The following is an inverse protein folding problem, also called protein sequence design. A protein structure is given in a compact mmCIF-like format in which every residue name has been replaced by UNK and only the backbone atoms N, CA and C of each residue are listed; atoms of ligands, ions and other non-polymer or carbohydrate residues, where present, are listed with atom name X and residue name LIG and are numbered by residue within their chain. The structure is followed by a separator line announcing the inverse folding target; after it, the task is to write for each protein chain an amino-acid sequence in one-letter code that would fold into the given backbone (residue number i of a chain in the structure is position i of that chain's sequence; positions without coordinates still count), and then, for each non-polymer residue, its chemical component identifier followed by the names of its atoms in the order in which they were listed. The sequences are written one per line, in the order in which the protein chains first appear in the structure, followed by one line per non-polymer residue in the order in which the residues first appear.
data_IF_039544778353
#
_entry.id   IF_039544778353
#
_cell.length_a   1.000
_cell.length_b   1.000
_cell.length_c   1.000
_cell.angle_alpha   90.00
_cell.angle_beta   90.00
_cell.angle_gamma   90.00
#
_symmetry.space_group_name_H-M   'P 1'
#
loop_
_entity.id
_entity.type
_entity.pdbx_description
1 polymer ?
#
# COMPACT_ATOMS: atom_id res chain seq x y z
N UNK A 1 19.58 1.48 -6.11
CA UNK A 1 19.68 1.92 -4.76
C UNK A 1 18.89 0.13 -4.41
N UNK A 2 19.83 -0.04 -3.84
CA UNK A 2 18.69 -1.57 -2.98
C UNK A 2 18.20 -1.15 -2.41
N UNK A 3 16.81 -1.39 -2.27
CA UNK A 3 15.92 -1.36 -1.81
C UNK A 3 15.43 -2.26 -0.33
N UNK A 4 15.65 -2.02 0.68
CA UNK A 4 15.72 -3.25 2.00
C UNK A 4 14.60 -3.40 1.64
N UNK A 5 14.65 -4.98 1.76
CA UNK A 5 14.11 -5.83 2.17
C UNK A 5 12.70 -5.56 3.30
N UNK A 6 12.86 -5.13 4.00
CA UNK A 6 12.65 -4.89 5.50
C UNK A 6 11.12 -3.77 4.90
N UNK A 7 10.89 -3.27 4.23
CA UNK A 7 9.82 -2.48 4.06
C UNK A 7 8.29 -3.12 3.31
N UNK A 8 7.65 -2.67 4.89
CA UNK A 8 6.48 -3.63 4.20
C UNK A 8 5.32 -3.24 3.06
N UNK A 9 5.88 -2.40 2.51
CA UNK A 9 4.81 -1.12 1.41
C UNK A 9 5.90 -1.46 0.51
N UNK A 10 6.03 -2.31 -0.40
CA UNK A 10 7.03 -1.88 -1.78
C UNK A 10 6.92 -0.42 -2.93
N UNK A 11 8.16 0.00 -3.17
CA UNK A 11 8.10 1.52 -3.32
C UNK A 11 6.91 1.85 -4.39
N UNK A 12 6.38 0.36 -5.54
CA UNK A 12 5.19 0.47 -6.57
C UNK A 12 4.31 1.25 -5.33
N UNK A 13 3.99 0.29 -4.41
CA UNK A 13 2.81 -0.19 -4.08
C UNK A 13 2.31 1.50 -3.00
N UNK A 14 3.40 2.47 -2.46
CA UNK A 14 3.68 3.45 -2.30
C UNK A 14 3.71 5.20 -3.07
N UNK A 15 4.00 4.45 -4.40
CA UNK A 15 4.08 5.68 -5.33
C UNK A 15 2.13 5.36 -5.77
N UNK A 16 1.61 4.10 -5.62
CA UNK A 16 0.09 3.64 -5.95
C UNK A 16 -0.69 5.00 -4.69
N UNK A 17 -0.04 4.36 -3.86
CA UNK A 17 -1.19 5.25 -2.68
C UNK A 17 -1.48 6.52 -2.53
N UNK A 18 0.22 7.03 -2.86
CA UNK A 18 0.80 8.32 -3.33
C UNK A 18 -0.51 9.09 -4.13
N UNK A 19 -0.21 8.40 -5.43
CA UNK A 19 -1.05 8.56 -6.38
C UNK A 19 -2.74 8.87 -6.89
N UNK A 20 -3.22 8.24 -5.25
CA UNK A 20 -4.48 7.83 -5.55
C UNK A 20 -4.97 9.09 -4.50
N UNK A 21 -4.41 9.12 -3.06
CA UNK A 21 -4.57 10.21 -2.28
C UNK A 21 -4.13 11.48 -3.14
N UNK A 22 -3.09 11.62 -4.23
CA UNK A 22 -3.04 13.29 -4.58
C UNK A 22 -4.16 12.90 -5.29
N UNK A 23 -4.42 11.83 -6.32
CA UNK A 23 -5.99 12.53 -6.85
C UNK A 23 -7.15 12.36 -6.17
N UNK A 24 -7.21 12.11 -5.06
CA UNK A 24 -8.74 11.94 -4.25
C UNK A 24 -8.70 13.59 -3.49
N UNK A 25 -7.26 14.18 -3.45
CA UNK A 25 -7.13 15.70 -2.83
C UNK A 25 -7.69 16.77 -3.95
N UNK A 26 -6.85 16.37 -5.07
CA UNK A 26 -7.33 17.32 -6.57
C UNK A 26 -9.00 17.12 -6.81
N UNK A 27 -9.82 15.90 -6.25
CA UNK A 27 -11.24 15.96 -6.74
C UNK A 27 -12.14 16.48 -5.37
N UNK A 28 -11.24 17.09 -4.68
CA UNK A 28 -12.18 17.52 -3.19
C UNK A 28 -12.10 17.06 -1.78
N UNK A 29 -10.56 15.83 -1.59
CA UNK A 29 -10.04 15.69 -0.68
C UNK A 29 -11.18 14.77 -0.01
N UNK A 30 -12.12 14.07 -0.84
CA UNK A 30 -12.89 12.68 -0.75
C UNK A 30 -11.90 11.68 -1.59
N UNK A 31 -11.71 10.61 -0.63
CA UNK A 31 -12.32 9.11 -1.50
C UNK A 31 -13.52 8.68 -2.28
N UNK A 32 -12.73 8.05 -3.57
CA UNK A 32 -14.44 6.94 -3.80
C UNK A 32 -14.41 5.95 -3.16
N UNK A 33 -15.12 4.81 -2.78
CA UNK A 33 -14.91 3.66 -2.54
C UNK A 33 -14.30 2.61 -3.11
N UNK A 34 -14.66 2.89 -4.39
CA UNK A 34 -13.11 2.34 -5.28
C UNK A 34 -11.81 2.89 -5.48
N UNK A 35 -11.52 3.96 -4.87
CA UNK A 35 -10.13 4.63 -4.35
C UNK A 35 -9.73 3.68 -3.11
N UNK A 36 -10.76 3.82 -1.95
CA UNK A 36 -10.26 3.48 -0.75
C UNK A 36 -10.37 2.17 -0.99
N UNK A 37 -11.32 0.95 -1.10
CA UNK A 37 -11.09 -0.44 -1.76
C UNK A 37 -9.72 -0.25 -2.39
N UNK A 38 -9.09 -0.01 -3.54
CA UNK A 38 -7.80 0.08 -3.93
C UNK A 38 -6.60 0.15 -2.56
N UNK A 39 -6.73 1.15 -1.90
CA UNK A 39 -5.74 1.16 -0.79
C UNK A 39 -5.66 0.53 0.04
N UNK A 40 -7.30 -0.20 0.56
CA UNK A 40 -7.22 -1.14 1.48
C UNK A 40 -6.90 -2.68 0.83
N UNK A 41 -7.26 -3.08 -0.43
CA UNK A 41 -5.94 -4.03 -1.18
C UNK A 41 -4.82 -3.53 -0.67
N UNK A 42 -4.12 -2.62 -0.89
CA UNK A 42 -2.32 -2.63 -0.80
C UNK A 42 -1.97 -2.54 0.30
N UNK A 43 -2.50 -2.45 1.57
CA UNK A 43 -2.78 -2.59 2.84
C UNK A 43 -2.83 -3.87 3.21
N UNK A 44 -3.85 -4.82 2.90
CA UNK A 44 -3.81 -5.94 3.21
C UNK A 44 -2.91 -7.22 2.44
N UNK A 45 -2.30 -6.35 1.28
CA UNK A 45 -1.52 -7.47 0.34
C UNK A 45 0.02 -7.16 1.03
N UNK A 46 -0.39 -6.39 1.83
CA UNK A 46 1.49 -5.84 2.36
C UNK A 46 1.05 -6.17 4.27
N UNK A 47 0.09 -6.10 4.94
CA UNK A 47 -0.09 -8.02 6.39
C UNK A 47 0.28 -8.76 5.11
N UNK A 48 -0.41 -9.40 4.56
CA UNK A 48 -0.29 -11.30 3.91
C UNK A 48 1.14 -11.26 3.93
N UNK A 49 1.70 -10.41 3.48
CA UNK A 49 3.47 -10.46 3.15
C UNK A 49 4.31 -10.64 4.65
N UNK A 50 4.08 -10.06 5.29
CA UNK A 50 4.71 -9.93 6.63
C UNK A 50 4.33 -10.76 7.38
N UNK A 51 2.92 -11.48 7.68
CA UNK A 51 2.30 -12.73 8.29
C UNK A 51 3.27 -13.35 7.66
N UNK A 52 3.28 -13.85 6.29
CA UNK A 52 4.34 -14.71 5.43
C UNK A 52 5.72 -14.80 6.08
N UNK A 53 6.15 -13.63 5.92
CA UNK A 53 7.26 -13.27 6.44
C UNK A 53 7.71 -14.16 7.64
N UNK A 54 6.91 -13.42 8.83
CA UNK A 54 7.06 -14.07 10.04
C UNK A 54 6.73 -15.33 10.47
N UNK A 55 5.93 -16.10 9.46
CA UNK A 55 5.67 -17.28 9.50
C UNK A 55 6.96 -18.22 9.22
N UNK A 56 7.69 -17.86 8.22
CA UNK A 56 8.74 -18.30 7.64
C UNK A 56 9.91 -18.04 8.16
N UNK A 57 9.70 -17.41 9.61
CA UNK A 57 11.16 -16.81 10.30
C UNK A 57 10.95 -17.42 11.57
N UNK A 58 9.61 -18.34 11.47
CA UNK A 58 9.94 -18.86 13.12
C UNK A 58 10.63 -20.60 12.93
#
# INVERSE_FOLDING_TARGET
MPISDRDDINHRELARIVGITAVAVLKGGRFSARQQKRIDQIIDRAHERETAKRRNNQ
#
